data_IF_300417035911
#
_entry.id   IF_300417035911
#
_cell.length_a   1.000
_cell.length_b   1.000
_cell.length_c   1.000
_cell.angle_alpha   90.00
_cell.angle_beta   90.00
_cell.angle_gamma   90.00
#
_symmetry.space_group_name_H-M   'P 1'
#
loop_
_entity.id
_entity.type
_entity.pdbx_description
1 polymer ?
#
# COMPACT_ATOMS: atom_id res chain seq x y z
N UNK A 1 43.95 -18.24 14.59
CA UNK A 1 42.30 -17.34 14.92
C UNK A 1 42.32 -15.98 15.50
N UNK A 2 41.67 -15.08 14.60
CA UNK A 2 41.92 -13.83 15.20
C UNK A 2 41.45 -12.22 14.60
N UNK A 3 41.86 -12.24 13.41
CA UNK A 3 41.12 -11.18 12.33
C UNK A 3 40.05 -11.41 11.95
N UNK A 4 39.26 -12.43 11.40
CA UNK A 4 37.92 -12.14 11.01
C UNK A 4 36.48 -11.58 11.83
N UNK A 5 36.46 -11.57 12.66
CA UNK A 5 35.27 -11.08 13.78
C UNK A 5 35.64 -9.57 13.79
N UNK A 6 36.58 -9.18 13.70
CA UNK A 6 36.49 -6.93 13.86
C UNK A 6 36.10 -6.69 12.59
N UNK A 7 35.65 -7.16 11.63
CA UNK A 7 35.38 -6.67 10.50
C UNK A 7 33.67 -6.29 10.40
N UNK A 8 32.99 -7.83 10.44
CA UNK A 8 32.02 -7.85 10.90
C UNK A 8 30.99 -7.09 12.49
N UNK A 9 32.01 -6.19 13.12
CA UNK A 9 31.07 -5.79 14.04
C UNK A 9 30.96 -4.55 13.99
N UNK A 10 32.31 -3.68 12.97
CA UNK A 10 31.95 -2.40 12.83
C UNK A 10 31.47 -2.09 11.72
N UNK A 11 31.07 -2.85 10.57
CA UNK A 11 29.92 -2.11 9.42
C UNK A 11 28.91 -2.71 10.20
N UNK A 12 28.08 -3.92 10.90
CA UNK A 12 27.18 -3.71 11.54
C UNK A 12 26.93 -3.03 12.23
N UNK A 13 27.31 -2.39 13.22
CA UNK A 13 27.32 -1.14 13.95
C UNK A 13 27.24 -0.18 13.02
N UNK A 14 27.90 0.25 12.14
CA UNK A 14 27.46 1.33 10.87
C UNK A 14 26.15 1.45 10.19
N UNK A 15 26.00 0.05 9.85
CA UNK A 15 24.72 -0.10 9.55
C UNK A 15 23.34 0.02 10.39
N UNK A 16 23.58 -0.37 11.48
CA UNK A 16 22.29 -0.23 12.83
C UNK A 16 22.34 1.42 12.68
N UNK A 17 23.54 2.06 12.91
CA UNK A 17 23.42 3.43 12.93
C UNK A 17 22.86 4.03 12.31
N UNK A 18 22.99 3.91 10.36
CA UNK A 18 22.07 4.30 9.71
C UNK A 18 20.45 4.05 9.74
N UNK A 19 20.42 2.49 9.92
CA UNK A 19 19.06 2.11 10.13
C UNK A 19 18.17 2.62 10.90
N UNK A 20 18.79 2.99 12.32
CA UNK A 20 18.06 3.58 13.42
C UNK A 20 18.12 5.18 13.07
N UNK A 21 18.51 5.78 12.49
CA UNK A 21 18.91 7.52 11.91
C UNK A 21 17.81 7.37 10.97
N UNK A 22 17.70 6.92 9.62
CA UNK A 22 16.65 6.82 8.55
C UNK A 22 15.24 6.48 9.06
N UNK A 23 15.24 5.38 10.35
CA UNK A 23 14.00 5.19 10.66
C UNK A 23 13.23 6.10 11.40
N UNK A 24 13.97 6.82 12.06
CA UNK A 24 12.83 7.27 13.27
C UNK A 24 12.31 8.52 12.38
N UNK A 25 13.47 8.83 11.59
CA UNK A 25 12.51 10.11 10.47
C UNK A 25 10.95 9.77 9.63
N UNK A 26 11.62 8.17 8.84
CA UNK A 26 11.09 7.53 8.49
C UNK A 26 9.30 7.11 8.58
N UNK A 27 9.57 6.45 10.25
CA UNK A 27 8.53 6.12 11.13
C UNK A 27 7.32 6.95 11.33
N UNK A 28 8.18 8.74 11.37
CA UNK A 28 7.63 9.91 12.00
C UNK A 28 6.73 10.50 10.97
N UNK A 29 7.37 10.29 9.86
CA UNK A 29 6.54 10.53 8.50
C UNK A 29 5.62 9.68 7.97
N UNK A 30 5.68 8.24 8.19
CA UNK A 30 4.52 7.68 8.10
C UNK A 30 3.70 7.51 8.98
N UNK A 31 3.88 7.85 10.21
CA UNK A 31 2.59 8.37 11.30
C UNK A 31 2.11 9.57 10.89
N UNK A 32 2.84 10.69 10.52
CA UNK A 32 2.24 11.71 9.90
C UNK A 32 1.33 11.90 8.83
N UNK A 33 1.66 10.94 7.83
CA UNK A 33 0.98 10.87 6.70
C UNK A 33 -0.25 10.06 6.97
N UNK A 34 -0.21 9.00 7.83
CA UNK A 34 -1.59 8.62 8.27
C UNK A 34 -2.06 9.59 8.90
N UNK A 35 -1.88 10.35 9.96
CA UNK A 35 -2.78 11.31 10.11
C UNK A 35 -3.14 12.04 9.44
N UNK A 36 -2.34 12.41 8.37
CA UNK A 36 -2.77 13.58 7.04
C UNK A 36 -4.04 13.04 6.63
N UNK A 37 -3.37 11.86 6.22
CA UNK A 37 -4.64 10.53 5.59
C UNK A 37 -5.96 10.52 5.85
N UNK A 38 -5.68 10.43 7.33
CA UNK A 38 -7.24 10.52 8.23
C UNK A 38 -7.71 12.18 8.07
N UNK A 39 -7.01 12.90 8.22
CA UNK A 39 -7.59 14.32 7.44
C UNK A 39 -7.76 14.91 6.30
N UNK A 40 -7.50 14.26 5.85
CA UNK A 40 -7.66 14.77 4.08
C UNK A 40 -8.61 14.17 3.83
N UNK A 41 -9.18 12.81 3.74
CA UNK A 41 -9.93 12.24 3.86
C UNK A 41 -11.78 12.91 4.35
N UNK A 42 -11.41 13.39 5.65
CA UNK A 42 -12.55 14.08 6.17
C UNK A 42 -12.97 15.05 5.34
N UNK A 43 -11.57 15.63 4.87
CA UNK A 43 -11.69 17.24 4.32
C UNK A 43 -12.29 17.26 2.98
N UNK A 44 -11.53 15.86 1.84
CA UNK A 44 -12.39 15.58 0.74
C UNK A 44 -14.11 15.30 0.33
N UNK A 45 -14.33 15.13 1.47
CA UNK A 45 -15.89 14.32 2.36
C UNK A 45 -17.12 15.08 2.33
N UNK A 46 -16.80 16.81 2.63
CA UNK A 46 -17.46 17.56 3.19
C UNK A 46 -18.08 18.48 1.26
N UNK A 47 -17.13 18.03 0.52
CA UNK A 47 -17.49 18.64 -0.88
C UNK A 47 -18.25 17.39 -1.54
N UNK A 48 -18.79 16.81 -1.54
CA UNK A 48 -19.58 16.10 -2.15
C UNK A 48 -20.58 14.95 -1.32
N UNK A 49 -21.59 15.19 -0.71
CA UNK A 49 -22.27 14.24 -0.25
C UNK A 49 -23.73 14.29 -0.10
N UNK A 50 -24.66 13.71 -0.42
CA UNK A 50 -25.93 13.52 -0.73
C UNK A 50 -25.93 12.96 1.09
N UNK A 51 -26.92 13.32 1.56
CA UNK A 51 -27.69 13.43 3.42
C UNK A 51 -27.63 11.55 3.99
N UNK A 52 -26.88 11.60 5.12
CA UNK A 52 -26.54 10.66 5.82
C UNK A 52 -28.01 9.39 6.04
N UNK A 53 -27.47 7.93 6.36
CA UNK A 53 -27.83 7.06 6.49
C UNK A 53 -27.54 6.40 8.18
N UNK A 54 -28.16 6.06 8.60
CA UNK A 54 -27.45 5.45 10.45
C UNK A 54 -27.15 3.91 10.50
N UNK A 55 -26.16 3.82 10.95
CA UNK A 55 -25.78 2.76 11.52
C UNK A 55 -24.91 1.66 10.88
N UNK A 56 -24.12 1.51 11.41
CA UNK A 56 -23.05 0.36 10.98
C UNK A 56 -21.88 0.21 12.36
N UNK A 57 -22.08 -1.08 13.06
CA UNK A 57 -21.66 -1.64 14.65
C UNK A 57 -20.39 -1.83 14.33
N UNK A 58 -19.44 -1.10 15.10
CA UNK A 58 -17.96 -1.48 15.47
C UNK A 58 -17.50 -3.41 15.58
N UNK A 59 -17.01 -3.85 14.87
CA UNK A 59 -16.11 -5.23 15.45
C UNK A 59 -15.83 -6.14 14.04
N UNK A 60 -14.53 -5.65 13.61
CA UNK A 60 -13.75 -6.22 12.67
C UNK A 60 -12.29 -6.10 12.29
N UNK A 61 -11.47 -7.45 13.36
CA UNK A 61 -9.72 -6.42 13.18
C UNK A 61 -8.94 -7.13 11.71
N UNK A 62 -8.89 -6.47 11.06
CA UNK A 62 -7.59 -7.02 9.75
C UNK A 62 -6.54 -6.38 10.16
N UNK A 63 -5.36 -5.60 10.90
CA UNK A 63 -5.40 -4.80 12.16
C UNK A 63 -5.50 -3.27 11.67
N UNK A 64 -5.64 -2.84 12.72
CA UNK A 64 -6.02 -1.55 13.09
C UNK A 64 -5.53 -0.37 11.33
N UNK A 65 -6.47 -0.39 10.29
CA UNK A 65 -6.43 0.19 9.47
C UNK A 65 -7.15 1.23 10.00
N UNK A 66 -7.13 2.70 10.13
CA UNK A 66 -7.74 3.82 10.55
C UNK A 66 -9.24 3.30 10.23
N UNK A 67 -10.10 4.00 11.05
CA UNK A 67 -11.53 3.83 11.30
C UNK A 67 -12.22 4.88 9.46
N UNK A 68 -11.08 5.90 9.42
CA UNK A 68 -11.51 6.72 8.09
C UNK A 68 -11.73 5.61 6.55
N UNK A 69 -10.57 4.49 6.74
CA UNK A 69 -10.41 3.12 5.60
C UNK A 69 -11.73 2.21 5.93
N UNK A 70 -12.39 2.08 6.91
CA UNK A 70 -13.55 1.45 6.77
C UNK A 70 -14.71 2.53 6.32
N UNK A 71 -14.28 3.86 7.17
CA UNK A 71 -15.70 4.83 6.15
C UNK A 71 -15.40 5.06 5.01
N UNK A 72 -14.26 4.84 4.40
CA UNK A 72 -14.26 5.48 2.82
C UNK A 72 -14.43 4.35 1.79
N UNK A 73 -14.48 3.03 2.83
CA UNK A 73 -15.18 2.17 1.95
C UNK A 73 -16.79 2.10 2.06
N UNK A 74 -17.14 2.74 3.17
CA UNK A 74 -18.39 2.28 2.94
C UNK A 74 -19.03 4.10 2.28
N UNK A 75 -18.30 4.97 2.39
CA UNK A 75 -18.60 6.07 1.67
C UNK A 75 -19.27 5.79 -0.24
N UNK A 76 -18.11 4.75 -0.49
CA UNK A 76 -18.43 4.08 -2.04
C UNK A 76 -18.91 2.93 -2.24
N UNK A 77 -19.90 2.85 -1.18
CA UNK A 77 -20.43 1.24 -0.97
C UNK A 77 -21.96 1.42 -0.84
N UNK A 78 -22.42 2.59 -0.89
CA UNK A 78 -23.91 2.75 -0.95
C UNK A 78 -24.79 2.12 -2.03
N UNK A 79 -23.95 2.60 -3.29
CA UNK A 79 -24.58 1.50 -4.63
C UNK A 79 -23.64 0.99 -5.54
N UNK A 80 -22.01 1.34 -5.10
CA UNK A 80 -20.79 0.99 -5.76
C UNK A 80 -20.18 -0.28 -5.58
N UNK A 81 -20.82 -0.65 -4.24
CA UNK A 81 -19.83 -2.16 -3.69
C UNK A 81 -19.55 -3.53 -4.66
N UNK A 82 -18.16 -3.79 -4.61
CA UNK A 82 -17.83 -4.79 -5.71
C UNK A 82 -18.67 -5.64 -5.08
N UNK A 83 -19.02 -6.66 -5.81
CA UNK A 83 -20.23 -7.75 -5.44
C UNK A 83 -19.52 -9.04 -5.57
N UNK A 84 -18.62 -9.34 -6.74
CA UNK A 84 -18.03 -10.71 -6.82
C UNK A 84 -16.58 -10.64 -6.86
N UNK A 85 -16.02 -11.71 -7.27
CA UNK A 85 -14.61 -11.50 -7.19
C UNK A 85 -14.13 -11.60 -8.71
N UNK A 86 -14.82 -11.40 -9.72
CA UNK A 86 -15.13 -11.38 -11.05
C UNK A 86 -15.14 -10.33 -11.31
N UNK A 87 -16.02 -9.33 -10.51
CA UNK A 87 -15.97 -7.88 -10.86
C UNK A 87 -14.52 -6.98 -10.48
N UNK A 88 -14.30 -7.75 -9.43
CA UNK A 88 -12.35 -6.98 -8.78
C UNK A 88 -11.69 -7.23 -9.94
N UNK A 89 -11.82 -8.37 -10.48
CA UNK A 89 -10.87 -8.64 -11.32
C UNK A 89 -11.22 -8.02 -12.83
N UNK A 90 -12.05 -7.71 -12.90
CA UNK A 90 -12.19 -7.25 -14.22
C UNK A 90 -11.99 -5.60 -13.91
N UNK A 91 -12.04 -5.11 -13.01
CA UNK A 91 -11.75 -3.95 -12.58
C UNK A 91 -10.31 -3.82 -12.80
N UNK A 92 -9.46 -4.45 -12.36
CA UNK A 92 -8.17 -4.69 -12.21
C UNK A 92 -7.38 -4.85 -13.54
N UNK A 93 -7.99 -5.34 -14.33
CA UNK A 93 -7.65 -5.62 -15.86
C UNK A 93 -7.65 -4.55 -16.50
N UNK A 94 -8.83 -3.82 -16.52
CA UNK A 94 -9.15 -2.38 -16.93
C UNK A 94 -8.23 -1.66 -16.12
N UNK A 95 -7.78 -1.74 -15.26
CA UNK A 95 -6.86 -0.27 -14.60
C UNK A 95 -5.61 -0.89 -14.86
N UNK A 96 -5.34 -1.95 -14.81
CA UNK A 96 -3.86 -2.69 -15.32
C UNK A 96 -2.61 -1.43 -15.99
N UNK A 97 -2.84 -1.45 -17.06
CA UNK A 97 -2.31 -0.27 -17.62
C UNK A 97 -1.74 1.08 -17.25
N UNK A 98 -2.64 1.78 -16.59
CA UNK A 98 -3.09 3.09 -16.21
C UNK A 98 -2.24 2.63 -14.92
N UNK A 99 -2.40 1.90 -14.12
CA UNK A 99 -1.73 1.26 -12.79
C UNK A 99 -0.03 1.13 -12.97
N UNK A 100 0.22 0.28 -14.34
CA UNK A 100 1.94 0.07 -14.82
C UNK A 100 2.23 1.24 -15.20
N UNK A 101 1.69 2.06 -15.61
CA UNK A 101 2.37 3.31 -16.31
C UNK A 101 2.44 4.52 -14.88
N UNK A 102 1.66 4.62 -14.33
CA UNK A 102 1.85 5.44 -13.37
C UNK A 102 3.09 4.90 -12.21
N UNK A 103 2.75 4.03 -12.05
CA UNK A 103 4.19 3.10 -10.97
C UNK A 103 5.12 2.98 -12.45
N UNK A 104 5.90 3.19 -13.48
CA UNK A 104 6.75 3.10 -13.65
C UNK A 104 7.09 4.96 -13.94
N UNK A 105 6.21 5.53 -14.31
CA UNK A 105 6.27 7.11 -14.02
C UNK A 105 6.83 7.41 -12.27
N UNK A 106 7.14 6.70 -11.93
CA UNK A 106 7.11 7.00 -10.24
C UNK A 106 8.66 6.64 -9.88
N UNK A 107 9.05 5.55 -10.66
CA UNK A 107 10.03 4.67 -10.69
C UNK A 107 11.39 5.69 -11.65
N UNK A 108 11.09 6.13 -12.54
CA UNK A 108 11.53 6.88 -13.65
C UNK A 108 11.97 8.23 -13.25
N UNK A 109 11.48 8.59 -12.49
CA UNK A 109 11.46 10.28 -11.53
C UNK A 109 12.29 9.62 -10.66
N UNK A 110 12.87 8.97 -10.16
CA UNK A 110 13.08 8.65 -8.65
C UNK A 110 14.69 7.76 -9.20
N UNK A 111 15.63 8.52 -8.87
CA UNK A 111 17.05 7.65 -8.55
C UNK A 111 17.07 6.75 -7.38
N UNK A 112 17.56 5.21 -8.27
CA UNK A 112 17.55 4.07 -7.30
C UNK A 112 16.42 3.33 -6.04
N UNK A 113 15.52 3.81 -7.34
CA UNK A 113 14.21 3.21 -7.38
C UNK A 113 13.85 2.72 -8.45
N UNK A 114 13.33 1.09 -8.61
CA UNK A 114 13.12 -0.02 -9.63
C UNK A 114 11.80 -0.41 -9.35
N UNK A 115 10.91 -1.04 -10.13
CA UNK A 115 10.18 -1.64 -10.34
C UNK A 115 10.52 -3.43 -10.45
N UNK A 116 10.19 -3.77 -9.13
CA UNK A 116 10.27 -5.55 -9.37
C UNK A 116 8.98 -6.27 -10.20
N UNK A 117 9.72 -6.70 -11.13
CA UNK A 117 8.38 -6.61 -12.06
C UNK A 117 8.33 -8.63 -11.63
N UNK A 118 7.10 -9.19 -11.59
CA UNK A 118 5.94 -10.26 -11.47
C UNK A 118 6.68 -10.92 -12.65
N UNK A 119 6.80 -12.50 -12.50
CA UNK A 119 7.65 -13.30 -13.47
C UNK A 119 7.00 -13.15 -15.43
N UNK A 120 5.64 -13.00 -15.23
CA UNK A 120 4.82 -12.60 -16.06
C UNK A 120 4.62 -11.51 -16.76
N UNK A 121 5.37 -10.28 -16.17
CA UNK A 121 5.06 -9.06 -16.23
C UNK A 121 4.01 -8.48 -15.69
N UNK A 122 2.88 -8.88 -15.27
CA UNK A 122 1.36 -8.62 -15.27
C UNK A 122 1.07 -8.42 -13.65
N UNK A 123 0.48 -7.28 -12.91
CA UNK A 123 0.40 -7.11 -11.57
C UNK A 123 -1.16 -7.25 -11.20
N UNK A 124 -0.89 -8.65 -11.41
CA UNK A 124 -2.69 -8.99 -11.23
C UNK A 124 -1.74 -10.67 -10.32
N UNK A 125 -2.38 -10.13 -9.23
CA UNK A 125 -2.48 -11.51 -8.08
C UNK A 125 -2.74 -12.51 -8.96
N UNK A 126 -2.58 -13.88 -8.24
CA UNK A 126 -3.09 -14.97 -8.96
C UNK A 126 -4.17 -15.17 -8.63
N UNK A 127 -5.03 -15.73 -9.59
CA UNK A 127 -6.99 -15.75 -9.00
C UNK A 127 -6.86 -17.08 -7.80
N UNK A 128 -6.03 -18.06 -8.17
CA UNK A 128 -6.24 -18.95 -6.96
C UNK A 128 -6.09 -18.54 -5.55
N UNK A 129 -5.07 -18.27 -5.92
CA UNK A 129 -4.37 -17.05 -4.24
C UNK A 129 -5.37 -15.87 -3.89
N UNK A 130 -6.11 -15.00 -4.69
CA UNK A 130 -7.11 -14.47 -3.99
C UNK A 130 -8.36 -15.11 -3.93
N UNK A 131 -9.14 -16.55 -4.50
CA UNK A 131 -9.86 -16.86 -4.06
C UNK A 131 -9.77 -17.31 -2.71
N UNK A 132 -8.47 -17.92 -2.26
CA UNK A 132 -8.28 -18.55 -0.88
C UNK A 132 -8.06 -17.54 0.18
N UNK A 133 -7.36 -16.27 -0.30
CA UNK A 133 -7.72 -15.41 0.39
C UNK A 133 -9.22 -14.60 0.94
N UNK A 134 -9.55 -14.61 -0.22
CA UNK A 134 -11.51 -14.15 -0.34
C UNK A 134 -12.36 -15.00 1.18
N UNK A 135 -12.14 -16.57 0.93
CA UNK A 135 -12.76 -16.72 2.04
C UNK A 135 -11.82 -17.43 3.19
N UNK A 136 -10.64 -17.31 2.82
CA UNK A 136 -10.16 -17.46 4.68
C UNK A 136 -9.89 -16.22 5.32
N UNK A 137 -9.65 -15.06 4.93
CA UNK A 137 -9.21 -13.74 5.22
C UNK A 137 -10.64 -12.81 5.64
N UNK A 138 -11.42 -12.90 4.48
CA UNK A 138 -12.16 -11.58 4.00
C UNK A 138 -13.73 -12.40 4.45
N UNK A 139 -13.73 -13.83 4.54
CA UNK A 139 -15.01 -14.10 4.68
C UNK A 139 -16.15 -13.99 3.51
N UNK A 140 -15.29 -14.60 2.30
CA UNK A 140 -16.28 -14.80 1.32
C UNK A 140 -16.47 -12.97 0.80
N UNK A 141 -16.20 -11.88 1.18
CA UNK A 141 -16.39 -10.56 0.67
C UNK A 141 -15.31 -9.89 -0.35
N UNK A 142 -15.94 -10.14 -1.19
CA UNK A 142 -14.55 -9.88 -2.51
C UNK A 142 -14.08 -8.22 -2.26
N UNK A 143 -15.10 -7.47 -1.46
CA UNK A 143 -14.78 -6.05 -1.74
C UNK A 143 -13.55 -5.67 -0.55
N UNK A 144 -13.10 -6.31 -0.18
CA UNK A 144 -12.42 -6.90 1.23
C UNK A 144 -11.04 -6.86 0.40
N UNK A 145 -10.63 -7.67 -0.72
CA UNK A 145 -9.52 -7.87 -1.14
C UNK A 145 -8.89 -6.38 -1.87
N UNK A 146 -7.38 -6.14 -1.26
CA UNK A 146 -6.97 -4.92 -1.93
C UNK A 146 -6.00 -5.15 -2.57
N UNK A 147 -5.23 -6.19 -3.20
CA UNK A 147 -4.36 -6.74 -3.45
C UNK A 147 -4.12 -7.67 -4.85
N UNK A 148 -5.48 -7.39 -5.77
CA UNK A 148 -5.69 -7.76 -6.60
C UNK A 148 -4.58 -7.37 -7.95
N UNK A 149 -4.55 -6.15 -7.74
CA UNK A 149 -3.56 -5.21 -8.61
C UNK A 149 -2.59 -4.62 -7.57
N UNK A 150 -1.24 -5.34 -7.82
CA UNK A 150 -0.47 -5.02 -6.83
C UNK A 150 0.87 -4.75 -7.55
N UNK A 151 1.73 -3.77 -6.94
CA UNK A 151 3.23 -3.81 -7.81
C UNK A 151 4.09 -3.08 -6.59
N UNK A 152 5.84 -3.65 -7.09
CA UNK A 152 6.45 -4.04 -5.53
C UNK A 152 7.85 -2.88 -6.21
N UNK A 153 7.89 -2.02 -5.34
CA UNK A 153 9.04 -0.59 -5.40
C UNK A 153 10.15 -1.74 -5.23
N UNK A 154 11.19 -1.52 -5.28
CA UNK A 154 12.81 -2.19 -4.97
C UNK A 154 13.38 -0.77 -4.96
N UNK A 155 13.52 -0.12 -3.14
CA UNK A 155 14.49 0.66 -2.83
C UNK A 155 15.96 0.26 -2.46
N UNK A 156 16.57 1.33 -3.36
CA UNK A 156 18.02 1.16 -2.97
C UNK A 156 18.89 1.19 -1.49
N UNK A 157 17.99 2.20 -0.84
CA UNK A 157 18.09 2.93 0.54
C UNK A 157 16.89 3.49 0.80
N UNK A 158 16.93 4.12 2.14
CA UNK A 158 15.70 4.36 3.31
C UNK A 158 15.35 6.16 2.81
N UNK A 159 16.47 6.85 1.99
CA UNK A 159 16.07 8.34 1.28
C UNK A 159 15.06 7.56 -0.19
N UNK A 160 15.70 6.62 -0.52
CA UNK A 160 14.72 6.10 -1.45
C UNK A 160 13.30 5.96 -0.94
N UNK A 161 12.95 5.24 -0.01
CA UNK A 161 11.71 5.01 0.73
C UNK A 161 11.10 6.41 0.46
N UNK A 162 11.85 7.08 1.19
CA UNK A 162 10.80 8.23 1.82
C UNK A 162 10.40 9.46 0.46
N UNK A 163 11.91 9.29 -1.02
CA UNK A 163 10.96 9.84 -1.59
C UNK A 163 10.18 9.40 -2.50
N UNK A 164 9.66 8.14 -2.30
CA UNK A 164 8.32 7.28 -3.23
C UNK A 164 7.32 7.64 -2.17
N UNK A 165 7.54 7.54 -0.88
CA UNK A 165 6.11 8.18 0.03
C UNK A 165 5.72 9.24 -0.47
N UNK A 166 6.25 10.20 -0.38
CA UNK A 166 6.88 11.50 -0.74
C UNK A 166 6.17 11.73 -1.81
N UNK A 167 6.66 11.78 -3.00
CA UNK A 167 6.08 11.41 -4.20
C UNK A 167 4.57 10.80 -4.97
N UNK A 168 4.05 9.69 -3.62
CA UNK A 168 2.98 9.05 -4.04
C UNK A 168 1.74 9.75 -3.14
N UNK A 169 2.19 10.56 -2.09
CA UNK A 169 1.61 11.58 -1.16
C UNK A 169 1.31 13.00 -1.84
N UNK A 170 1.92 13.30 -2.86
CA UNK A 170 2.38 14.35 -3.41
C UNK A 170 1.14 14.63 -5.12
N UNK A 171 1.34 13.08 -5.16
CA UNK A 171 0.81 12.53 -6.88
C UNK A 171 -0.87 12.98 -6.65
N UNK A 172 -1.76 13.93 -7.14
CA UNK A 172 -2.68 13.94 -7.25
C UNK A 172 -3.63 13.13 -8.17
N UNK A 173 -2.98 12.40 -8.43
CA UNK A 173 -4.47 10.82 -9.13
C UNK A 173 -3.91 9.98 -8.40
N UNK A 174 -2.86 9.80 -7.31
CA UNK A 174 -3.03 8.59 -6.33
C UNK A 174 -3.61 8.72 -5.06
N UNK A 175 -4.62 8.57 -4.71
CA UNK A 175 -5.61 8.89 -3.31
C UNK A 175 -4.59 7.65 -2.39
N UNK A 176 -4.32 7.78 -1.40
CA UNK A 176 -3.61 7.17 -0.28
C UNK A 176 -4.38 6.45 0.50
N UNK A 177 -5.46 5.49 0.88
CA UNK A 177 -6.39 4.97 1.32
C UNK A 177 -5.40 4.16 2.86
N UNK A 178 -4.36 3.40 2.98
CA UNK A 178 -3.79 2.78 3.88
C UNK A 178 -2.19 3.15 3.85
N UNK A 179 -1.73 3.02 4.72
CA UNK A 179 -0.25 2.92 5.02
C UNK A 179 -0.36 1.65 5.83
N UNK A 180 0.88 0.72 5.98
CA UNK A 180 1.36 -0.41 6.77
C UNK A 180 2.83 0.14 7.15
N UNK A 181 3.39 0.47 8.04
CA UNK A 181 4.83 0.62 7.88
C UNK A 181 5.46 -1.10 8.73
N UNK A 182 5.84 -2.18 7.97
CA UNK A 182 6.18 -2.85 8.47
C UNK A 182 7.40 -2.83 8.87
N UNK A 183 8.37 -2.11 8.71
CA UNK A 183 9.80 -1.70 9.03
C UNK A 183 9.39 -1.37 10.11
N UNK A 184 8.68 -0.92 11.23
CA UNK A 184 8.42 -0.75 12.56
C UNK A 184 8.92 -1.90 13.22
N UNK A 185 9.78 -1.68 14.79
CA UNK A 185 10.18 -2.75 15.48
C UNK A 185 9.37 -3.19 15.89
N UNK A 186 8.45 -2.87 16.68
CA UNK A 186 6.52 -3.27 17.43
C UNK A 186 6.03 -3.98 15.84
N UNK A 187 6.07 -4.23 14.63
CA UNK A 187 5.86 -5.00 13.78
C UNK A 187 5.83 -6.24 13.88
N UNK A 188 5.03 -7.75 14.67
CA UNK A 188 5.29 -9.07 14.29
C UNK A 188 5.47 -9.35 12.89
N UNK A 189 6.87 -9.71 12.52
CA UNK A 189 7.23 -10.48 11.28
C UNK A 189 6.41 -11.77 10.85
N UNK A 190 5.63 -12.25 11.88
CA UNK A 190 4.91 -13.55 11.52
C UNK A 190 3.80 -12.95 10.82
N UNK A 191 3.15 -12.57 11.33
CA UNK A 191 1.61 -11.95 10.31
C UNK A 191 1.72 -11.57 8.78
N UNK A 192 3.14 -11.72 8.47
CA UNK A 192 3.20 -11.71 6.88
C UNK A 192 4.17 -12.30 6.79
N UNK A 193 4.49 -13.50 7.20
CA UNK A 193 5.76 -14.52 6.54
C UNK A 193 7.22 -13.63 6.44
N UNK A 194 7.21 -12.75 7.57
CA UNK A 194 8.49 -12.29 7.42
C UNK A 194 8.92 -10.97 7.22
N UNK A 195 7.84 -10.45 6.09
CA UNK A 195 8.06 -9.41 5.23
C UNK A 195 8.51 -8.16 5.84
N UNK A 196 9.16 -7.29 5.33
CA UNK A 196 9.53 -5.74 5.70
C UNK A 196 9.37 -5.04 4.36
N UNK A 197 8.53 -3.85 4.18
CA UNK A 197 7.87 -3.18 3.11
C UNK A 197 6.99 -2.16 4.36
N UNK A 198 7.03 -0.96 3.67
CA UNK A 198 5.98 -0.32 3.72
C UNK A 198 5.45 -0.47 2.34
N UNK A 199 3.53 -0.96 3.12
CA UNK A 199 2.54 -1.24 2.28
C UNK A 199 1.72 -0.21 2.51
N UNK A 200 1.66 0.42 1.45
CA UNK A 200 0.57 1.50 0.90
C UNK A 200 -0.72 0.57 -0.34
N UNK A 201 -2.06 1.06 0.53
CA UNK A 201 -3.12 0.90 -0.63
C UNK A 201 -3.31 2.27 -1.35
N UNK A 202 -3.53 2.39 -2.45
CA UNK A 202 -3.85 3.55 -3.07
C UNK A 202 -5.17 3.07 -4.30
N UNK A 203 -5.80 4.63 -4.71
CA UNK A 203 -6.84 3.77 -5.35
C UNK A 203 -6.24 5.00 -6.73
N UNK A 204 -5.98 5.24 -7.92
CA UNK A 204 -5.76 5.83 -9.12
C UNK A 204 -7.12 6.73 -9.55
N UNK A 205 -6.78 8.06 -9.45
CA UNK A 205 -8.02 8.83 -9.78
C UNK A 205 -7.88 9.99 -10.55
N UNK A 206 -7.89 9.11 -11.75
CA UNK A 206 -8.06 9.92 -13.02
C UNK A 206 -9.48 10.37 -13.26
N UNK A 207 -9.81 11.42 -14.68
CA UNK A 207 -10.90 11.25 -15.24
C UNK A 207 -11.41 10.09 -15.89
N UNK A 208 -10.51 9.75 -16.24
CA UNK A 208 -10.35 8.59 -16.91
C UNK A 208 -11.02 7.09 -16.33
N UNK A 209 -10.29 6.82 -15.50
CA UNK A 209 -10.63 6.34 -14.17
C UNK A 209 -12.18 6.21 -13.61
N UNK A 210 -12.30 7.47 -13.64
CA UNK A 210 -13.95 7.60 -13.30
C UNK A 210 -15.03 7.47 -14.54
N UNK A 211 -14.74 7.91 -15.69
CA UNK A 211 -15.42 7.64 -16.38
C UNK A 211 -15.51 6.05 -16.71
N UNK A 212 -14.40 5.05 -16.33
CA UNK A 212 -14.66 3.52 -16.28
C UNK A 212 -15.72 3.07 -14.94
N UNK A 213 -16.15 3.74 -13.96
CA UNK A 213 -16.31 3.62 -13.30
C UNK A 213 -15.13 2.30 -12.33
N UNK A 214 -14.03 3.00 -12.58
CA UNK A 214 -12.91 2.20 -11.87
C UNK A 214 -11.90 2.79 -11.19
N UNK A 215 -12.29 3.80 -10.97
CA UNK A 215 -11.42 4.81 -9.70
C UNK A 215 -11.52 4.03 -8.23
N UNK A 216 -12.58 3.71 -8.12
CA UNK A 216 -12.65 3.21 -6.45
C UNK A 216 -11.71 2.05 -6.59
N UNK A 217 -11.33 1.17 -7.63
CA UNK A 217 -10.31 -0.12 -7.23
C UNK A 217 -9.17 0.40 -6.40
N UNK A 218 -9.05 -0.42 -5.22
CA UNK A 218 -7.76 -0.62 -4.63
C UNK A 218 -6.66 -1.10 -4.99
N UNK A 219 -5.70 -0.78 -5.08
CA UNK A 219 -4.19 -1.18 -5.50
C UNK A 219 -3.18 -1.45 -4.66
N UNK A 220 -2.45 -2.25 -4.63
CA UNK A 220 -1.12 -2.59 -3.45
C UNK A 220 -0.17 -2.21 -3.94
N UNK A 221 0.90 -1.05 -3.32
CA UNK A 221 2.25 -0.77 -3.42
C UNK A 221 3.08 -1.15 -2.52
N UNK A 222 3.82 -2.01 -2.77
CA UNK A 222 4.91 -2.35 -1.95
C UNK A 222 6.31 -1.21 -2.02
N UNK A 223 6.94 -1.11 -0.76
CA UNK A 223 8.17 -0.12 -0.93
C UNK A 223 9.26 -1.07 0.19
N UNK A 224 9.84 -1.62 -0.78
CA UNK A 224 10.94 -2.66 -0.10
C UNK A 224 12.39 -2.15 -0.14
N UNK A 225 13.09 -2.20 0.61
CA UNK A 225 14.99 -2.18 0.62
C UNK A 225 15.42 -3.33 -0.18
N UNK A 226 16.36 -2.91 -1.38
CA UNK A 226 16.96 -3.98 -1.91
C UNK A 226 17.42 -4.60 -1.15
N UNK A 227 18.74 -4.43 -0.15
CA UNK A 227 19.39 -5.11 0.55
C UNK A 227 18.55 -5.79 2.03
N UNK A 228 17.46 -5.71 2.05
CA UNK A 228 16.90 -6.14 3.07
C UNK A 228 16.20 -7.82 2.93
N UNK A 229 17.52 -8.70 3.14
CA UNK A 229 17.22 -9.94 3.00
C UNK A 229 17.05 -10.06 4.57
N UNK A 230 15.52 -10.99 4.93
CA UNK A 230 15.12 -11.73 5.61
C UNK A 230 15.96 -13.11 6.08
#
# INVERSE_FOLDING_TARGET
QGRARSWLTKDMKAYESVFIKGKDQIVAYLDSLSESISTLNLCRNECNLPRQLPGVVDDFVYGTGSKSFSQYLTVQIADNKVKSLDQLFMQAIVLHDMFRSKVEGICSALCGVSVQPPPDGIFLTDFERCLEKAVVTCEGEASRLVDVLRARLVCRDWGCVRSCIQRIAEDSELQVIRVKNRFDRSYDPRQTGGYRDVCLNVCLVTDETWTLGVSGHVCELQLALGDFKM
#
